data_IF_136228873663
#
_entry.id   IF_136228873663
#
_cell.length_a   1.000
_cell.length_b   1.000
_cell.length_c   1.000
_cell.angle_alpha   90.00
_cell.angle_beta   90.00
_cell.angle_gamma   90.00
#
_symmetry.space_group_name_H-M   'P 1'
#
loop_
_entity.id
_entity.type
_entity.pdbx_description
1 polymer ?
#
# COMPACT_ATOMS: atom_id res chain seq x y z
N UNK A 1 -6.69 9.99 12.16
CA UNK A 1 -5.66 8.99 11.86
C UNK A 1 -6.41 7.80 10.97
N UNK A 2 -5.89 7.33 9.82
CA UNK A 2 -6.16 5.94 9.57
C UNK A 2 -5.09 5.15 9.27
N UNK A 3 -5.34 4.09 8.92
CA UNK A 3 -4.72 2.93 8.16
C UNK A 3 -5.13 2.93 6.84
N UNK A 4 -4.10 2.45 5.68
CA UNK A 4 -4.45 3.17 4.74
C UNK A 4 -3.32 2.32 3.81
N UNK A 5 -2.51 1.24 3.20
CA UNK A 5 -1.62 0.97 2.29
C UNK A 5 -2.36 0.33 0.91
N UNK A 6 -1.64 0.21 -0.19
CA UNK A 6 -1.83 -0.35 -1.52
C UNK A 6 -2.58 -1.90 -1.42
N UNK A 7 -2.16 -2.66 -0.25
CA UNK A 7 -2.57 -3.89 0.22
C UNK A 7 -3.74 -3.41 0.98
N UNK A 8 -4.55 -2.31 1.31
CA UNK A 8 -5.94 -1.94 1.97
C UNK A 8 -6.30 -0.37 1.64
N UNK A 9 -6.25 -0.05 0.49
CA UNK A 9 -7.20 1.41 0.03
C UNK A 9 -8.27 1.58 0.86
N UNK A 10 -9.02 1.35 1.70
CA UNK A 10 -10.58 1.82 1.94
C UNK A 10 -10.49 2.97 1.88
N UNK A 11 -9.97 3.14 2.72
CA UNK A 11 -10.17 4.51 3.30
C UNK A 11 -10.44 5.59 2.07
N UNK A 12 -10.44 5.55 0.48
CA UNK A 12 -10.48 5.67 -0.40
C UNK A 12 -11.52 6.24 -0.26
N UNK A 13 -12.91 4.91 -0.10
CA UNK A 13 -14.11 4.67 -0.15
C UNK A 13 -15.26 5.34 0.90
N UNK A 14 -14.43 5.54 2.27
CA UNK A 14 -14.92 5.39 3.28
C UNK A 14 -14.81 6.68 4.26
N UNK A 15 -13.43 7.03 4.46
CA UNK A 15 -13.08 8.00 5.45
C UNK A 15 -12.62 9.09 4.50
N UNK A 16 -12.03 9.56 3.30
CA UNK A 16 -11.46 10.43 2.99
C UNK A 16 -12.05 11.29 1.56
N UNK A 17 -13.52 10.90 1.57
CA UNK A 17 -14.50 11.58 0.95
C UNK A 17 -15.01 12.21 2.08
N UNK A 18 -15.91 12.11 2.95
CA UNK A 18 -15.75 13.04 4.04
C UNK A 18 -14.80 13.87 4.36
N UNK A 19 -13.44 13.84 5.15
CA UNK A 19 -12.76 14.39 5.32
C UNK A 19 -12.09 15.27 4.28
N UNK A 20 -12.41 15.10 3.26
CA UNK A 20 -12.19 16.11 2.14
C UNK A 20 -13.13 17.59 2.22
N UNK A 21 -14.78 16.54 1.93
CA UNK A 21 -15.84 17.56 2.30
C UNK A 21 -15.80 18.65 3.66
N UNK A 22 -15.01 17.86 5.03
CA UNK A 22 -15.23 18.32 5.58
C UNK A 22 -14.21 19.67 6.30
N UNK A 23 -12.79 19.50 5.63
CA UNK A 23 -11.78 19.48 5.68
C UNK A 23 -10.97 19.48 6.77
N UNK A 24 -10.74 18.17 7.11
CA UNK A 24 -10.31 17.33 8.03
C UNK A 24 -8.70 16.75 7.29
N UNK A 25 -8.09 16.92 8.00
CA UNK A 25 -6.33 16.60 7.51
C UNK A 25 -6.50 15.30 8.54
N UNK A 26 -5.97 14.36 7.49
CA UNK A 26 -5.39 12.80 7.73
C UNK A 26 -3.96 12.67 7.40
N UNK A 27 -3.71 11.94 9.00
CA UNK A 27 -2.55 11.03 8.97
C UNK A 27 -2.70 9.57 8.58
N UNK A 28 -1.90 9.53 7.77
CA UNK A 28 -2.03 8.29 7.68
C UNK A 28 -0.83 6.79 7.77
N UNK A 29 -1.81 5.95 8.76
CA UNK A 29 -0.85 4.96 9.30
C UNK A 29 -0.58 3.54 8.06
N UNK A 30 0.01 3.20 8.37
CA UNK A 30 0.35 1.49 7.89
C UNK A 30 0.51 1.67 6.38
N UNK A 31 1.60 2.66 5.97
CA UNK A 31 1.90 2.99 4.60
C UNK A 31 3.04 1.43 4.37
N UNK A 32 4.00 1.32 5.65
CA UNK A 32 4.56 -0.19 5.37
C UNK A 32 4.18 -0.91 6.46
N UNK A 33 3.64 -2.07 6.44
CA UNK A 33 3.39 -3.27 7.30
C UNK A 33 4.12 -4.37 7.36
N UNK A 34 4.51 -5.05 8.12
CA UNK A 34 4.85 -6.52 7.80
C UNK A 34 4.78 -7.35 6.57
N UNK A 35 3.45 -7.22 6.49
CA UNK A 35 3.68 -8.46 4.77
C UNK A 35 4.19 -7.28 3.65
N UNK A 36 4.36 -6.00 3.98
CA UNK A 36 5.22 -5.24 2.39
C UNK A 36 6.56 -5.18 2.90
N UNK A 37 7.23 -5.52 3.97
CA UNK A 37 8.98 -5.62 3.98
C UNK A 37 9.15 -7.27 4.67
N UNK A 38 8.35 -8.26 4.78
CA UNK A 38 7.96 -9.59 4.68
C UNK A 38 7.86 -10.42 3.87
N UNK A 39 8.91 -10.95 2.56
CA UNK A 39 8.50 -11.27 1.40
C UNK A 39 7.21 -12.53 2.11
N UNK A 40 7.54 -13.77 3.52
CA UNK A 40 7.27 -14.98 3.74
C UNK A 40 5.54 -14.68 4.05
N UNK A 41 5.38 -13.48 4.80
CA UNK A 41 4.36 -12.90 5.15
C UNK A 41 3.14 -12.54 4.28
N UNK A 42 3.96 -11.61 3.29
CA UNK A 42 3.23 -11.35 1.95
C UNK A 42 2.32 -12.36 1.32
N UNK A 43 3.10 -13.34 0.76
CA UNK A 43 2.50 -14.64 0.67
C UNK A 43 1.44 -15.62 1.19
N UNK A 44 2.09 -15.83 2.10
CA UNK A 44 0.84 -16.43 3.47
C UNK A 44 -0.51 -15.25 3.33
N UNK A 45 -0.30 -14.55 3.61
CA UNK A 45 -1.75 -13.39 3.39
C UNK A 45 -2.56 -12.90 2.23
N UNK A 46 -1.10 -13.28 1.04
CA UNK A 46 -2.38 -13.43 -0.30
C UNK A 46 -2.85 -14.50 -0.63
N UNK A 47 -1.89 -15.58 0.04
CA UNK A 47 -3.26 -16.95 -0.17
C UNK A 47 -4.21 -17.16 0.30
N UNK A 48 -4.30 -16.03 1.87
CA UNK A 48 -5.44 -16.40 2.54
C UNK A 48 -6.67 -16.11 2.12
N UNK A 49 -6.29 -14.72 1.46
CA UNK A 49 -6.97 -13.92 1.08
C UNK A 49 -7.24 -14.43 -0.89
N UNK A 50 -6.60 -15.24 -1.10
CA UNK A 50 -7.48 -15.78 -2.86
C UNK A 50 -8.56 -17.28 -1.89
N UNK A 51 -7.60 -17.88 -0.98
CA UNK A 51 -8.48 -19.37 -0.39
C UNK A 51 -10.01 -18.69 -0.27
N UNK A 52 -10.02 -17.29 1.04
CA UNK A 52 -11.58 -17.00 1.41
C UNK A 52 -11.97 -16.13 0.55
N UNK A 53 -11.72 -16.10 -1.02
CA UNK A 53 -12.35 -15.28 -2.36
C UNK A 53 -12.43 -13.97 -1.73
N UNK A 54 -11.84 -13.33 -1.01
CA UNK A 54 -11.87 -11.95 -1.27
C UNK A 54 -10.72 -11.24 -2.11
N UNK A 55 -10.17 -12.04 -2.99
CA UNK A 55 -8.86 -11.67 -4.13
C UNK A 55 -9.37 -12.76 -5.39
N UNK A 56 -9.70 -12.77 -6.40
CA UNK A 56 -9.96 -13.50 -7.29
C UNK A 56 -8.72 -14.53 -7.67
N UNK A 57 -9.07 -15.62 -7.82
CA UNK A 57 -8.01 -16.31 -8.42
C UNK A 57 -7.38 -16.30 -9.44
N UNK A 58 -5.94 -16.40 -9.30
CA UNK A 58 -5.26 -16.24 -10.77
C UNK A 58 -4.93 -15.08 -11.47
N UNK A 59 -4.67 -13.61 -10.43
CA UNK A 59 -4.67 -12.21 -10.60
C UNK A 59 -3.29 -12.25 -10.00
N UNK A 60 -3.55 -13.19 -9.29
CA UNK A 60 -1.60 -12.96 -8.54
C UNK A 60 -1.03 -14.02 -8.73
N UNK A 61 0.45 -13.59 -8.73
CA UNK A 61 1.70 -14.92 -9.28
C UNK A 61 1.50 -15.78 -7.52
N UNK A 62 1.43 -16.85 -7.44
CA UNK A 62 1.57 -17.08 -5.83
C UNK A 62 2.93 -17.46 -5.20
N UNK A 63 4.17 -17.11 -6.33
CA UNK A 63 5.64 -16.83 -5.51
C UNK A 63 5.75 -15.59 -5.38
N UNK A 64 5.11 -14.80 -6.15
CA UNK A 64 5.39 -13.01 -6.14
C UNK A 64 4.42 -12.11 -6.45
N UNK A 65 3.37 -12.09 -5.33
CA UNK A 65 1.78 -11.88 -5.43
C UNK A 65 2.39 -10.08 -5.64
N UNK A 66 3.74 -9.42 -5.35
CA UNK A 66 3.70 -7.46 -5.47
C UNK A 66 4.68 -7.71 -6.29
N UNK A 67 5.09 -8.41 -7.09
CA UNK A 67 6.52 -8.71 -7.86
C UNK A 67 6.60 -7.51 -9.06
N UNK A 68 4.73 -7.70 -9.75
CA UNK A 68 4.29 -6.56 -10.58
C UNK A 68 5.11 -5.28 -10.40
N UNK A 69 4.63 -5.09 -9.10
CA UNK A 69 4.78 -3.19 -8.65
C UNK A 69 6.36 -3.08 -9.31
N UNK A 70 7.47 -4.09 -8.65
CA UNK A 70 8.80 -3.42 -9.11
C UNK A 70 9.31 -3.92 -10.33
N UNK A 71 8.35 -4.84 -11.36
CA UNK A 71 8.40 -5.14 -12.69
C UNK A 71 8.35 -3.91 -13.29
N UNK A 72 6.94 -3.38 -13.30
CA UNK A 72 6.11 -2.34 -13.76
C UNK A 72 6.98 -0.77 -13.27
N UNK A 73 7.69 -0.85 -12.66
CA UNK A 73 7.96 0.57 -12.34
C UNK A 73 9.37 0.87 -11.69
N UNK A 74 9.26 2.19 -11.32
CA UNK A 74 11.02 2.22 -10.91
C UNK A 74 11.05 2.26 -9.58
N UNK A 75 10.44 2.09 -8.85
CA UNK A 75 10.43 1.14 -7.25
C UNK A 75 11.20 0.48 -6.87
N UNK A 76 12.43 0.77 -6.29
CA UNK A 76 13.46 -0.66 -5.66
C UNK A 76 13.06 -1.51 -4.79
N UNK A 77 11.83 -1.30 -4.22
CA UNK A 77 11.48 -2.04 -3.26
C UNK A 77 10.04 -2.08 -2.71
N UNK A 78 9.79 -2.76 -1.84
CA UNK A 78 8.04 -3.28 -2.03
C UNK A 78 7.73 -1.55 -1.15
N UNK A 79 8.44 -1.68 0.05
CA UNK A 79 8.60 -0.53 0.94
C UNK A 79 8.78 0.65 0.25
N UNK A 80 9.41 1.21 -0.60
CA UNK A 80 9.51 2.64 -1.55
C UNK A 80 8.28 2.47 -2.22
N UNK A 81 7.84 1.98 -2.98
CA UNK A 81 6.46 2.00 -3.81
C UNK A 81 4.97 1.92 -2.67
N UNK A 82 5.24 1.22 -1.48
CA UNK A 82 4.17 1.68 -0.50
C UNK A 82 4.23 2.87 -0.05
N UNK A 83 5.04 4.00 0.28
CA UNK A 83 5.01 5.19 0.75
C UNK A 83 4.81 6.43 -0.81
N UNK A 84 5.47 5.89 -1.60
CA UNK A 84 5.25 6.34 -2.93
C UNK A 84 3.42 6.37 -3.07
N UNK A 85 2.73 5.18 -3.39
CA UNK A 85 1.55 5.05 -3.15
C UNK A 85 0.70 5.29 -2.28
N UNK A 86 1.09 5.59 -0.89
CA UNK A 86 -0.14 6.56 -0.18
C UNK A 86 0.58 8.00 -0.08
N UNK A 87 1.96 8.41 -0.13
CA UNK A 87 2.07 9.93 -0.10
C UNK A 87 1.47 10.66 -1.70
N UNK A 88 0.72 10.00 -2.65
CA UNK A 88 0.26 10.41 -3.53
C UNK A 88 -1.29 10.21 -3.49
N UNK A 89 -1.92 9.47 -2.83
CA UNK A 89 -3.27 9.41 -2.71
C UNK A 89 -4.34 10.54 -2.49
N UNK A 90 -4.97 10.85 -3.10
CA UNK A 90 -5.58 12.07 -2.59
C UNK A 90 -6.36 12.13 -1.41
N UNK A 91 -6.23 12.47 -0.41
CA UNK A 91 -7.01 12.52 0.99
C UNK A 91 -5.76 11.92 2.04
N UNK A 92 -4.56 12.13 1.76
CA UNK A 92 -3.58 11.51 2.85
C UNK A 92 -2.76 13.26 2.77
N UNK A 93 -2.51 13.79 3.88
CA UNK A 93 -2.03 14.93 3.83
C UNK A 93 -0.64 14.16 4.57
N UNK A 94 -0.76 13.89 5.35
CA UNK A 94 0.52 13.09 6.33
C UNK A 94 0.74 11.41 6.25
N UNK A 95 1.89 11.04 6.00
CA UNK A 95 2.18 10.05 5.85
C UNK A 95 2.80 9.56 7.15
N UNK A 96 2.55 8.69 7.40
CA UNK A 96 3.68 8.56 9.25
C UNK A 96 4.72 7.13 8.49
N UNK A 97 6.02 7.63 8.81
CA UNK A 97 7.00 6.35 8.93
C UNK A 97 7.42 6.27 10.36
N UNK A 98 7.88 4.64 10.18
CA UNK A 98 8.62 4.29 11.31
C UNK A 98 9.34 3.37 11.38
N UNK A 99 10.28 3.70 11.63
CA UNK A 99 11.99 2.85 12.05
C UNK A 99 12.54 3.06 13.17
N UNK A 100 13.25 2.23 13.77
CA UNK A 100 14.77 2.23 15.17
C UNK A 100 15.77 2.29 14.09
N UNK A 101 15.76 2.37 12.71
CA UNK A 101 17.09 2.50 11.97
C UNK A 101 17.56 4.01 11.38
N UNK A 102 18.48 4.42 11.27
CA UNK A 102 17.92 5.71 10.84
C UNK A 102 19.04 5.52 9.21
N UNK A 103 19.12 4.95 8.86
CA UNK A 103 19.50 4.54 7.51
C UNK A 103 17.75 4.40 6.85
N UNK A 104 17.31 3.39 7.74
CA UNK A 104 15.80 2.86 6.97
C UNK A 104 14.98 4.42 7.20
N UNK A 105 15.30 5.33 7.81
CA UNK A 105 14.55 6.81 8.06
C UNK A 105 15.16 7.12 6.60
N UNK A 106 16.10 7.58 6.54
CA UNK A 106 16.73 7.99 5.07
C UNK A 106 16.16 7.26 3.81
N UNK A 107 16.01 6.41 3.49
CA UNK A 107 15.36 5.31 2.50
C UNK A 107 13.85 5.59 2.42
N UNK A 108 13.21 5.67 3.66
CA UNK A 108 11.94 5.92 3.71
C UNK A 108 11.86 7.19 3.23
N UNK A 109 12.44 8.64 3.75
CA UNK A 109 12.45 9.71 3.30
C UNK A 109 12.50 10.17 1.37
N UNK A 110 13.49 9.63 1.05
CA UNK A 110 13.96 9.37 -0.48
C UNK A 110 13.03 8.87 -1.05
N UNK A 111 12.06 7.73 -0.80
CA UNK A 111 11.02 7.26 -1.46
C UNK A 111 9.76 8.23 -1.19
N UNK A 112 9.11 8.97 0.05
CA UNK A 112 8.10 9.75 -0.10
C UNK A 112 8.23 10.72 -1.35
N UNK A 113 9.49 11.43 -1.37
CA UNK A 113 9.83 12.13 -2.53
C UNK A 113 10.03 12.14 -3.39
N UNK A 114 9.69 11.02 -3.84
CA UNK A 114 9.51 10.46 -5.69
C UNK A 114 8.45 10.14 -5.95
N UNK A 115 8.25 10.63 -7.22
CA UNK A 115 6.77 10.57 -8.15
C UNK A 115 6.15 9.80 -7.74
N UNK A 116 4.91 9.69 -8.23
CA UNK A 116 3.96 8.63 -7.75
C UNK A 116 4.28 7.24 -8.77
N UNK A 117 3.78 6.52 -8.20
CA UNK A 117 3.76 4.75 -9.17
C UNK A 117 2.99 5.34 -10.62
N UNK A 118 3.36 4.54 -11.44
CA UNK A 118 2.75 4.48 -12.87
C UNK A 118 1.49 3.99 -12.66
N UNK A 119 0.52 4.69 -13.90
CA UNK A 119 -0.59 4.26 -13.71
C UNK A 119 -1.22 2.90 -13.93
N UNK A 120 -0.40 2.03 -14.83
CA UNK A 120 -0.14 0.62 -14.91
C UNK A 120 -0.66 -0.30 -13.38
N UNK A 121 0.60 0.07 -12.89
CA UNK A 121 1.21 -0.37 -11.31
C UNK A 121 -0.55 0.18 -10.87
N UNK A 122 -1.18 1.26 -10.89
CA UNK A 122 -2.18 1.50 -9.51
C UNK A 122 -3.11 1.30 -10.26
N UNK A 123 -3.72 0.73 -11.23
CA UNK A 123 -5.20 0.10 -11.88
C UNK A 123 -4.97 -1.12 -11.51
N UNK A 124 -3.84 -1.86 -11.69
CA UNK A 124 -3.71 -3.39 -11.09
C UNK A 124 -4.07 -3.64 -9.63
N UNK A 125 -3.34 -2.35 -9.15
CA UNK A 125 -3.57 -2.64 -7.43
C UNK A 125 -4.95 -2.33 -7.29
N UNK A 126 -5.53 -1.46 -7.85
CA UNK A 126 -6.72 -0.92 -7.79
C UNK A 126 -8.09 -2.65 -7.91
N UNK A 127 -7.30 -3.42 -9.09
CA UNK A 127 -8.30 -4.25 -9.00
C UNK A 127 -8.11 -5.30 -8.38
N UNK A 128 -6.64 -5.54 -7.93
CA UNK A 128 -6.39 -6.74 -6.66
C UNK A 128 -7.23 -6.29 -5.89
N UNK A 129 -7.00 -5.30 -5.03
CA UNK A 129 -7.01 -4.82 -3.87
C UNK A 129 -8.23 -4.24 -3.57
N UNK A 130 -8.24 -3.22 -4.41
CA UNK A 130 -9.34 -2.02 -4.00
C UNK A 130 -11.04 -2.24 -3.48
N UNK A 131 -11.47 -3.63 -3.55
CA UNK A 131 -12.51 -3.94 -2.92
C UNK A 131 -12.25 -4.48 -1.18
N UNK A 132 -11.15 -4.18 -0.89
CA UNK A 132 -10.68 -4.60 0.48
C UNK A 132 -11.02 -3.99 1.51
N UNK A 133 -11.83 -3.90 2.62
CA UNK A 133 -11.90 -2.93 3.94
C UNK A 133 -11.54 -3.46 5.42
N UNK A 134 -10.75 -4.32 5.14
CA UNK A 134 -10.57 -4.86 6.78
C UNK A 134 -8.70 -5.45 6.93
N UNK A 135 -8.05 -5.31 5.75
CA UNK A 135 -7.10 -5.48 6.04
C UNK A 135 -5.77 -4.76 6.52
N UNK A 136 -5.18 -5.46 7.78
CA UNK A 136 -4.51 -4.34 8.39
C UNK A 136 -2.76 -4.84 8.19
N UNK A 137 -2.40 -5.72 7.20
CA UNK A 137 -1.33 -6.37 6.72
C UNK A 137 -0.17 -6.39 7.77
N UNK A 138 -0.47 -6.71 8.76
CA UNK A 138 0.39 -7.81 9.87
C UNK A 138 0.77 -9.21 9.81
#
# INVERSE_FOLDING_TARGET
>A
MVGFSLINPSARNTLFPLTLKDGVGMLNMFAVRRALSQPKRLKEMCAELVANGAIAKGVLDAYDPLGFILKESDAATLPEAAYRFCRHERGVDIVLTGTGNPEHLQENIAAILKPPLPKIVLDKLKTVFGKLDHLTGN
#
